data_IF_841756546478
#
_entry.id   IF_841756546478
#
_cell.length_a   1.000
_cell.length_b   1.000
_cell.length_c   1.000
_cell.angle_alpha   90.00
_cell.angle_beta   90.00
_cell.angle_gamma   90.00
#
_symmetry.space_group_name_H-M   'P 1'
#
loop_
_entity.id
_entity.type
_entity.pdbx_description
1 polymer ?
#
# COMPACT_ATOMS: atom_id res chain seq x y z
N UNK A 1 -1.35 5.47 20.26
CA UNK A 1 -0.57 5.60 18.95
C UNK A 1 -1.44 4.92 18.03
N UNK A 2 -1.92 4.89 17.13
CA UNK A 2 -2.83 3.93 15.70
C UNK A 2 -1.76 3.73 14.33
N UNK A 3 -1.76 2.89 13.89
CA UNK A 3 -1.29 3.12 12.30
C UNK A 3 -2.22 3.58 11.87
N UNK A 4 -1.82 3.53 10.41
CA UNK A 4 -3.09 3.90 9.63
C UNK A 4 -3.88 2.72 8.75
N UNK A 5 -2.34 1.85 7.97
CA UNK A 5 -2.54 0.73 6.90
C UNK A 5 -1.17 0.24 7.57
N UNK A 6 -1.10 -0.46 8.51
CA UNK A 6 0.21 -1.72 8.76
C UNK A 6 0.13 -2.74 8.12
N UNK A 7 1.55 -2.38 7.02
CA UNK A 7 1.98 -3.25 6.59
C UNK A 7 1.91 -5.06 7.07
N UNK A 8 1.12 -5.78 6.13
CA UNK A 8 1.05 -7.33 5.89
C UNK A 8 2.17 -8.54 6.83
N UNK A 9 1.94 -9.13 6.98
CA UNK A 9 2.73 -10.07 7.50
C UNK A 9 3.29 -10.78 6.27
N UNK A 10 4.89 -10.94 5.60
CA UNK A 10 5.68 -11.58 4.66
C UNK A 10 5.82 -10.26 3.60
N UNK A 11 5.57 -9.45 4.23
CA UNK A 11 5.89 -7.74 3.36
C UNK A 11 6.99 -6.93 4.25
N UNK A 12 7.49 -6.01 3.32
CA UNK A 12 8.53 -4.94 3.75
C UNK A 12 8.07 -3.90 3.40
N UNK A 13 7.96 -2.56 4.36
CA UNK A 13 7.91 -1.34 3.86
C UNK A 13 8.89 -0.15 4.40
N UNK A 14 9.16 0.72 3.65
CA UNK A 14 9.51 2.09 4.11
C UNK A 14 8.67 3.12 4.37
N UNK A 15 7.73 3.10 4.49
CA UNK A 15 6.45 4.73 4.49
C UNK A 15 4.84 3.94 5.38
N UNK A 16 5.76 3.33 6.63
CA UNK A 16 4.61 3.28 7.55
C UNK A 16 3.61 4.83 8.68
N UNK A 17 2.80 5.06 8.52
CA UNK A 17 2.18 5.95 8.93
C UNK A 17 1.05 5.68 10.71
N UNK A 18 1.79 6.77 11.36
CA UNK A 18 0.99 6.54 12.57
C UNK A 18 0.67 7.74 13.33
N UNK A 19 -0.17 8.04 13.89
CA UNK A 19 -1.41 9.07 14.25
C UNK A 19 -0.54 8.33 16.61
N UNK A 20 0.22 9.87 16.75
CA UNK A 20 0.03 9.32 18.03
C UNK A 20 -0.04 10.67 18.48
N UNK A 21 -1.05 10.45 19.98
CA UNK A 21 -1.73 11.28 20.87
C UNK A 21 -0.71 11.64 21.84
N UNK A 22 -0.55 12.73 22.29
CA UNK A 22 0.36 13.36 23.71
C UNK A 22 -0.72 13.89 24.68
N UNK A 23 -0.28 13.65 25.77
CA UNK A 23 -0.83 14.64 27.08
C UNK A 23 -0.58 16.10 27.34
N UNK A 24 0.31 16.47 26.47
CA UNK A 24 0.52 17.98 26.52
C UNK A 24 0.92 18.24 25.35
N UNK A 25 0.99 19.50 25.07
CA UNK A 25 1.63 19.72 23.76
C UNK A 25 2.97 20.04 23.73
N UNK A 26 3.47 19.48 22.38
CA UNK A 26 5.23 19.36 22.48
C UNK A 26 5.54 19.92 20.69
N UNK A 27 6.44 20.56 20.54
CA UNK A 27 6.53 21.23 19.50
C UNK A 27 7.42 19.84 18.75
N UNK A 28 7.02 20.18 17.01
CA UNK A 28 6.98 18.94 15.99
C UNK A 28 8.43 18.73 16.37
N UNK A 29 9.60 19.84 16.20
CA UNK A 29 10.67 19.34 16.11
C UNK A 29 11.47 18.70 17.35
N UNK A 30 10.97 19.19 18.55
CA UNK A 30 10.61 18.36 19.51
C UNK A 30 9.77 17.02 19.60
N UNK A 31 9.30 16.52 19.07
CA UNK A 31 8.88 15.56 18.98
C UNK A 31 9.43 14.56 17.85
N UNK A 32 9.90 15.30 17.15
CA UNK A 32 10.81 14.52 16.06
C UNK A 32 11.87 14.04 16.77
N UNK A 33 12.87 15.12 17.49
CA UNK A 33 14.19 14.16 17.92
C UNK A 33 14.25 13.91 19.14
N UNK A 34 13.10 13.34 19.65
CA UNK A 34 12.90 12.87 21.10
C UNK A 34 12.76 11.34 20.36
N UNK A 35 11.94 10.91 19.46
CA UNK A 35 11.32 9.91 18.76
C UNK A 35 12.66 8.93 18.05
N UNK A 36 13.10 10.29 17.42
CA UNK A 36 14.31 9.42 16.66
C UNK A 36 15.29 8.99 17.28
N UNK A 37 15.78 9.40 18.79
CA UNK A 37 16.44 9.04 19.38
C UNK A 37 16.19 8.07 20.14
N UNK A 38 15.34 7.18 19.89
CA UNK A 38 14.73 5.86 20.63
C UNK A 38 14.25 4.65 19.71
N UNK A 39 14.86 5.53 18.38
CA UNK A 39 14.54 4.23 16.98
C UNK A 39 15.63 3.09 17.12
N UNK A 40 15.02 2.03 16.78
CA UNK A 40 15.91 0.63 16.33
C UNK A 40 16.61 1.20 15.30
N UNK A 41 17.80 0.35 15.30
CA UNK A 41 18.65 0.49 14.33
C UNK A 41 17.93 -0.08 12.55
N UNK A 42 18.00 0.71 11.88
CA UNK A 42 17.17 0.43 10.63
C UNK A 42 15.73 1.09 10.15
N UNK A 43 15.30 1.38 11.60
CA UNK A 43 14.04 2.31 11.49
C UNK A 43 14.51 4.32 11.81
N UNK A 44 13.94 4.69 10.96
CA UNK A 44 13.97 6.25 11.03
C UNK A 44 13.06 7.11 10.91
N UNK A 45 13.02 8.13 11.53
CA UNK A 45 11.49 9.31 11.08
C UNK A 45 11.29 9.49 9.77
N UNK A 46 10.70 9.77 8.94
CA UNK A 46 10.81 10.29 7.62
C UNK A 46 10.61 11.66 7.61
N UNK A 47 9.24 12.06 8.49
CA UNK A 47 8.51 13.08 9.23
C UNK A 47 7.28 12.83 9.80
N UNK A 48 7.57 14.11 10.83
CA UNK A 48 6.52 14.30 11.82
C UNK A 48 5.74 15.73 11.17
N UNK A 49 4.64 15.39 11.62
CA UNK A 49 3.81 16.77 11.17
C UNK A 49 2.50 16.64 12.69
N UNK A 50 1.96 18.23 12.85
CA UNK A 50 0.83 18.42 13.96
C UNK A 50 -0.41 18.07 13.00
N UNK A 51 -1.20 17.21 13.40
CA UNK A 51 -2.60 17.43 12.62
C UNK A 51 -4.14 17.66 14.02
N UNK A 52 -4.78 18.29 13.39
CA UNK A 52 -6.31 18.76 14.35
C UNK A 52 -6.66 17.80 14.76
N UNK A 53 -6.86 17.31 16.54
CA UNK A 53 -7.48 16.96 17.13
C UNK A 53 -8.94 16.15 16.46
N UNK A 54 -9.59 16.72 16.23
CA UNK A 54 -11.07 16.83 15.49
C UNK A 54 -11.08 16.14 13.92
N UNK A 55 -9.72 16.29 13.47
CA UNK A 55 -9.31 15.90 11.90
C UNK A 55 -10.17 14.59 11.55
N UNK A 56 -10.24 14.30 10.24
CA UNK A 56 -10.26 12.79 9.90
C UNK A 56 -9.12 11.88 10.32
N UNK A 57 -9.58 10.89 10.55
CA UNK A 57 -8.40 10.14 10.82
C UNK A 57 -7.70 9.17 10.02
N UNK A 58 -6.20 9.19 10.04
CA UNK A 58 -5.62 8.94 8.86
C UNK A 58 -5.41 8.09 7.93
N UNK A 59 -6.39 6.81 8.61
CA UNK A 59 -6.74 5.64 8.03
C UNK A 59 -7.95 5.85 6.53
N UNK A 60 -8.47 7.01 6.83
CA UNK A 60 -9.12 7.38 6.06
C UNK A 60 -9.36 8.57 4.88
N UNK A 61 -7.63 9.19 5.19
CA UNK A 61 -7.00 9.82 3.76
C UNK A 61 -6.40 8.87 3.30
N UNK A 62 -5.88 7.90 3.15
CA UNK A 62 -5.35 7.08 2.19
C UNK A 62 -5.87 6.74 1.29
N UNK A 63 -5.55 6.49 0.26
CA UNK A 63 -6.31 6.15 -1.20
C UNK A 63 -5.49 5.34 -1.84
N UNK A 64 -4.46 4.84 -1.69
CA UNK A 64 -3.52 4.09 -3.14
C UNK A 64 -2.22 3.79 -1.93
N UNK A 65 -1.54 2.38 -2.33
CA UNK A 65 -0.26 1.89 -1.93
C UNK A 65 0.43 1.68 -2.91
N UNK A 66 1.72 1.85 -2.60
CA UNK A 66 2.90 1.43 -4.28
C UNK A 66 3.58 0.22 -3.82
N UNK A 67 3.85 -0.38 -4.60
CA UNK A 67 4.99 -2.07 -4.17
C UNK A 67 5.79 -2.23 -5.27
N UNK A 68 6.55 -2.48 -4.93
CA UNK A 68 7.62 -3.37 -6.06
C UNK A 68 7.80 -4.51 -5.62
N UNK A 69 8.11 -5.49 -6.60
CA UNK A 69 8.65 -6.80 -6.23
C UNK A 69 9.96 -6.98 -7.65
N UNK A 70 10.76 -7.86 -7.10
CA UNK A 70 11.75 -8.40 -8.13
C UNK A 70 11.32 -9.78 -8.14
N UNK A 71 11.55 -10.06 -9.68
CA UNK A 71 10.87 -11.49 -10.25
C UNK A 71 11.92 -11.87 -10.49
N UNK A 72 12.65 -13.28 -10.14
CA UNK A 72 13.29 -14.25 -10.68
C UNK A 72 13.38 -15.09 -12.38
N UNK A 73 14.27 -15.03 -12.82
CA UNK A 73 13.97 -15.58 -13.95
C UNK A 73 13.45 -16.96 -14.42
N UNK A 74 13.99 -17.88 -13.53
CA UNK A 74 13.77 -18.68 -12.96
C UNK A 74 12.20 -19.24 -12.20
N UNK A 75 11.51 -18.05 -11.15
CA UNK A 75 10.09 -18.08 -11.42
C UNK A 75 9.26 -17.67 -12.11
N UNK A 76 10.13 -16.66 -13.25
CA UNK A 76 8.72 -16.46 -14.44
C UNK A 76 9.85 -15.74 -15.20
N UNK A 77 9.88 -16.07 -16.49
CA UNK A 77 10.07 -15.73 -17.56
C UNK A 77 9.78 -14.06 -17.84
N UNK A 78 10.92 -12.83 -18.43
CA UNK A 78 10.33 -12.12 -18.44
C UNK A 78 9.43 -11.47 -19.47
N UNK A 79 9.50 -12.22 -20.38
CA UNK A 79 8.52 -12.01 -21.88
C UNK A 79 7.15 -12.80 -21.23
N UNK A 80 6.86 -13.80 -20.74
CA UNK A 80 5.80 -14.18 -20.21
C UNK A 80 5.03 -13.35 -18.94
N UNK A 81 5.76 -12.77 -18.21
CA UNK A 81 5.54 -12.02 -16.96
C UNK A 81 5.24 -10.48 -17.96
N UNK A 82 5.46 -10.11 -18.83
CA UNK A 82 4.81 -8.34 -19.62
C UNK A 82 3.75 -9.65 -20.38
N UNK A 83 3.81 -10.29 -21.04
CA UNK A 83 2.23 -10.71 -21.66
C UNK A 83 1.15 -10.66 -20.66
N UNK A 84 1.60 -11.18 -19.49
CA UNK A 84 0.57 -11.18 -18.23
C UNK A 84 -0.01 -10.39 -17.97
N UNK A 85 1.33 -8.81 -17.49
CA UNK A 85 1.21 -7.50 -17.05
C UNK A 85 0.13 -6.88 -18.26
N UNK A 86 0.53 -7.29 -19.53
CA UNK A 86 -0.19 -6.45 -20.68
C UNK A 86 -1.69 -7.23 -20.81
N UNK A 87 -1.96 -8.53 -20.06
CA UNK A 87 -3.47 -9.22 -20.49
C UNK A 87 -3.71 -8.77 -18.95
N UNK A 88 -3.07 -8.35 -18.08
CA UNK A 88 -3.78 -7.75 -16.90
C UNK A 88 -4.31 -6.32 -17.18
N UNK A 89 -3.40 -5.42 -17.42
CA UNK A 89 -3.83 -4.11 -17.81
C UNK A 89 -4.75 -3.82 -19.49
N UNK A 90 -5.33 -4.93 -20.12
CA UNK A 90 -6.06 -5.02 -21.15
C UNK A 90 -7.46 -5.07 -21.06
N UNK A 91 -7.55 -6.18 -19.55
CA UNK A 91 -8.91 -6.59 -19.18
C UNK A 91 -9.68 -5.76 -18.47
N UNK A 92 -10.93 -5.93 -18.83
CA UNK A 92 -12.33 -5.00 -18.74
C UNK A 92 -12.62 -5.73 -17.03
N UNK A 93 -12.60 -6.65 -16.65
CA UNK A 93 -12.59 -7.60 -15.31
C UNK A 93 -12.07 -8.49 -15.26
N UNK A 94 -11.61 -8.89 -14.05
CA UNK A 94 -10.74 -10.06 -12.96
C UNK A 94 -11.28 -10.40 -12.05
N UNK A 95 -12.45 -11.40 -12.56
CA UNK A 95 -13.03 -11.66 -11.69
C UNK A 95 -12.74 -13.21 -10.54
N UNK A 96 -12.36 -12.72 -9.36
CA UNK A 96 -11.92 -13.00 -8.38
C UNK A 96 -13.18 -14.10 -7.01
N UNK A 97 -12.80 -14.67 -6.65
CA UNK A 97 -13.09 -15.43 -5.38
C UNK A 97 -12.07 -14.86 -4.06
N UNK A 98 -12.97 -14.53 -3.09
CA UNK A 98 -12.39 -14.28 -2.29
C UNK A 98 -12.69 -14.93 -0.92
N UNK A 99 -12.51 -15.75 -0.20
CA UNK A 99 -12.78 -16.06 1.41
C UNK A 99 -12.82 -15.14 2.29
N UNK A 100 -14.17 -14.90 3.03
CA UNK A 100 -14.72 -13.88 4.22
C UNK A 100 -15.17 -14.67 5.29
N UNK A 101 -14.82 -14.85 6.54
CA UNK A 101 -15.71 -15.69 7.56
C UNK A 101 -16.27 -16.84 7.01
N UNK A 102 -15.35 -17.33 6.21
CA UNK A 102 -16.34 -18.94 5.83
C UNK A 102 -17.28 -18.86 4.46
N UNK A 103 -17.57 -17.54 4.29
CA UNK A 103 -18.12 -17.18 3.15
C UNK A 103 -16.77 -17.16 1.34
N UNK A 104 -16.80 -17.84 0.97
CA UNK A 104 -16.94 -17.31 -0.52
C UNK A 104 -17.31 -16.25 -1.27
N UNK A 105 -16.52 -15.23 -1.48
CA UNK A 105 -17.52 -13.77 -2.83
C UNK A 105 -16.61 -13.56 -3.43
N UNK A 106 -17.12 -13.37 -4.68
CA UNK A 106 -16.90 -12.87 -5.88
C UNK A 106 -16.85 -11.56 -5.78
N UNK A 107 -15.38 -10.96 -6.19
CA UNK A 107 -15.17 -9.72 -6.36
C UNK A 107 -14.23 -9.12 -8.01
N UNK A 108 -14.45 -8.03 -8.53
CA UNK A 108 -13.67 -7.46 -9.39
C UNK A 108 -12.39 -7.16 -8.53
N UNK A 109 -11.04 -7.52 -9.33
CA UNK A 109 -9.98 -7.03 -9.19
C UNK A 109 -9.24 -6.10 -9.69
N UNK A 110 -9.95 -6.02 -10.95
CA UNK A 110 -9.20 -4.78 -12.05
C UNK A 110 -10.03 -3.54 -11.62
N UNK A 111 -10.87 -2.72 -10.78
CA UNK A 111 -10.70 -1.59 -10.51
C UNK A 111 -10.05 -1.41 -9.09
N UNK A 112 -8.93 -2.54 -8.43
CA UNK A 112 -8.21 -1.93 -7.70
C UNK A 112 -6.63 -1.91 -7.85
N UNK A 113 -6.68 -1.97 -9.47
CA UNK A 113 -5.22 -1.91 -10.10
C UNK A 113 -5.52 -0.54 -10.77
N UNK A 114 -4.55 0.73 -9.80
CA UNK A 114 -4.72 1.79 -10.43
C UNK A 114 -3.33 1.85 -11.54
N UNK A 115 -2.22 1.19 -11.28
CA UNK A 115 -1.35 0.83 -12.13
C UNK A 115 -0.33 -0.25 -11.98
N UNK A 116 -0.04 -1.05 -13.46
CA UNK A 116 0.69 -2.09 -12.91
C UNK A 116 1.91 -2.05 -14.32
N UNK A 117 2.94 -2.07 -14.03
CA UNK A 117 4.30 -1.64 -14.90
C UNK A 117 5.36 -2.88 -14.38
N UNK A 118 6.24 -3.56 -15.39
CA UNK A 118 7.12 -3.73 -15.58
C UNK A 118 8.27 -3.58 -15.81
N UNK A 119 9.54 -3.54 -15.16
CA UNK A 119 11.17 -3.54 -16.40
C UNK A 119 11.62 -4.24 -15.75
N UNK A 120 12.50 -4.47 -17.15
CA UNK A 120 14.35 -5.19 -17.05
C UNK A 120 15.08 -4.97 -16.34
N UNK A 121 15.95 -5.32 -15.01
CA UNK A 121 16.69 -5.18 -14.23
C UNK A 121 18.10 -5.42 -15.04
N UNK A 122 19.42 -4.86 -14.26
CA UNK A 122 20.73 -5.12 -15.39
C UNK A 122 21.28 -6.51 -14.85
N UNK A 123 20.55 -7.15 -13.93
CA UNK A 123 20.79 -8.92 -13.57
C UNK A 123 19.66 -9.88 -13.79
N UNK A 124 18.96 -9.18 -15.07
CA UNK A 124 18.25 -10.42 -16.09
C UNK A 124 16.76 -10.68 -15.00
N UNK A 125 16.49 -10.02 -14.04
CA UNK A 125 15.48 -9.91 -13.45
C UNK A 125 14.26 -8.92 -13.46
N UNK A 126 12.84 -9.13 -13.20
CA UNK A 126 11.98 -8.23 -14.12
C UNK A 126 11.73 -7.65 -12.04
N UNK A 127 11.75 -6.34 -12.10
CA UNK A 127 10.75 -4.77 -11.80
C UNK A 127 9.30 -5.06 -12.03
N UNK A 128 8.52 -5.67 -11.10
CA UNK A 128 7.04 -5.10 -10.96
C UNK A 128 6.66 -4.08 -10.33
N UNK A 129 6.38 -3.01 -10.28
CA UNK A 129 5.28 -1.92 -9.78
C UNK A 129 4.23 -2.52 -9.93
N UNK A 130 3.48 -2.37 -8.67
CA UNK A 130 2.24 -2.47 -8.30
C UNK A 130 1.26 -1.55 -7.47
N UNK A 131 0.67 0.17 -8.24
CA UNK A 131 0.10 1.08 -7.59
C UNK A 131 -1.36 0.13 -7.39
N UNK A 132 -2.05 0.00 -6.16
CA UNK A 132 -3.21 -0.64 -5.67
C UNK A 132 -4.35 0.30 -5.02
N UNK A 133 -5.36 0.41 -5.35
CA UNK A 133 -6.06 1.01 -4.23
C UNK A 133 -6.20 0.45 -2.79
N UNK A 134 -5.89 1.82 -1.99
CA UNK A 134 -6.00 1.11 -0.73
C UNK A 134 -7.27 2.41 0.12
N UNK A 135 -8.40 1.89 0.35
CA UNK A 135 -9.00 3.01 1.07
C UNK A 135 -9.98 2.22 2.09
N UNK A 136 -10.99 2.67 3.02
CA UNK A 136 -11.51 2.11 3.90
C UNK A 136 -12.56 1.16 3.34
N UNK A 137 -13.08 1.39 2.03
CA UNK A 137 -13.63 0.95 1.25
C UNK A 137 -13.52 -0.71 0.39
N UNK A 138 -12.60 -0.33 0.26
CA UNK A 138 -11.87 -1.57 -1.00
C UNK A 138 -9.86 -1.62 -0.80
N UNK A 139 -9.77 -2.44 -1.39
CA UNK A 139 -8.31 -2.71 -1.20
C UNK A 139 -7.89 -3.42 -2.01
N UNK A 140 -7.28 -3.51 -2.81
CA UNK A 140 -6.10 -4.27 -3.62
C UNK A 140 -4.92 -4.73 -2.85
N UNK A 141 -5.36 -5.94 -2.78
CA UNK A 141 -3.97 -6.53 -2.09
C UNK A 141 -2.97 -7.06 -3.75
N UNK A 142 -1.18 -6.88 -3.12
CA UNK A 142 -0.09 -7.57 -3.81
C UNK A 142 -0.55 -8.93 -3.77
N UNK A 143 -0.44 -9.81 -3.12
CA UNK A 143 -0.40 -11.35 -3.12
C UNK A 143 -2.31 -11.96 -4.09
N UNK A 144 -2.82 -11.13 -4.39
CA UNK A 144 -3.99 -11.23 -5.03
C UNK A 144 -3.53 -11.26 -6.60
N UNK A 145 -3.16 -9.73 -6.59
CA UNK A 145 -2.59 -9.70 -8.03
C UNK A 145 -0.91 -10.31 -8.29
N UNK A 146 -0.17 -10.73 -7.54
CA UNK A 146 0.78 -12.07 -8.15
C UNK A 146 0.15 -13.11 -8.33
N UNK A 147 -0.73 -13.94 -7.92
CA UNK A 147 -1.51 -14.76 -7.66
C UNK A 147 -2.19 -14.68 -9.08
N UNK A 148 -3.01 -13.45 -9.69
CA UNK A 148 -3.01 -13.19 -11.05
C UNK A 148 -1.91 -13.33 -12.25
N UNK A 149 -1.13 -12.77 -11.43
CA UNK A 149 0.31 -12.93 -12.53
C UNK A 149 0.84 -14.45 -12.76
N UNK A 150 -0.62 -15.28 -12.31
CA UNK A 150 0.76 -16.62 -12.04
C UNK A 150 1.82 -17.27 -11.06
N UNK A 151 2.00 -16.29 -9.95
CA UNK A 151 3.06 -15.90 -8.98
C UNK A 151 2.48 -16.98 -7.64
N UNK A 152 2.81 -17.94 -7.18
CA UNK A 152 3.26 -18.05 -6.03
C UNK A 152 3.30 -16.60 -4.92
N UNK A 153 2.47 -15.51 -4.18
CA UNK A 153 2.61 -14.66 -3.20
C UNK A 153 3.86 -15.16 -2.25
N UNK A 154 4.05 -16.67 -1.71
CA UNK A 154 5.01 -16.84 -1.19
C UNK A 154 6.26 -17.12 -1.86
N UNK A 155 6.74 -16.64 -3.05
CA UNK A 155 7.87 -16.90 -3.20
C UNK A 155 8.34 -15.86 -3.77
N UNK A 156 7.54 -14.34 -3.69
CA UNK A 156 7.50 -13.30 -3.89
C UNK A 156 7.92 -11.98 -2.55
N UNK A 157 9.28 -11.57 -2.72
CA UNK A 157 9.26 -10.94 -1.78
C UNK A 157 9.04 -9.37 -2.49
N UNK A 158 7.41 -8.89 -1.58
CA UNK A 158 7.04 -7.78 -1.67
C UNK A 158 7.56 -6.73 -0.77
N UNK A 159 8.07 -5.33 -1.50
CA UNK A 159 8.24 -4.02 -0.55
C UNK A 159 7.41 -3.14 -1.07
N UNK A 160 6.37 -2.14 0.13
CA UNK A 160 5.66 -0.96 0.14
C UNK A 160 6.65 0.32 0.35
N UNK A 161 6.91 0.94 -1.23
CA UNK A 161 7.66 2.05 -0.94
C UNK A 161 7.15 3.45 -1.08
N UNK A 162 5.46 3.22 -0.99
CA UNK A 162 4.55 4.64 -0.90
C UNK A 162 3.25 4.16 -0.81
N UNK A 163 2.79 5.24 0.35
CA UNK A 163 1.47 5.50 0.42
C UNK A 163 0.60 6.81 0.22
N UNK A 164 -0.08 6.83 -1.14
CA UNK A 164 -0.70 7.67 -1.20
C UNK A 164 -1.81 8.22 -0.65
N UNK A 165 -1.91 9.94 -0.22
CA UNK A 165 -2.86 10.67 0.95
C UNK A 165 -3.79 11.27 0.29
N UNK A 166 -4.52 11.46 0.14
CA UNK A 166 -6.22 12.04 -0.66
C UNK A 166 -6.08 13.51 0.30
N UNK A 167 -6.28 14.33 -0.88
CA UNK A 167 -7.12 15.96 0.23
C UNK A 167 -8.14 15.57 0.71
N UNK A 168 -8.15 16.16 2.28
CA UNK A 168 -9.79 16.68 3.18
C UNK A 168 -10.36 17.03 1.65
N UNK A 169 -11.66 15.93 1.73
CA UNK A 169 -12.89 16.80 1.29
C UNK A 169 -13.09 17.28 2.15
N UNK A 170 -13.02 19.00 2.10
CA UNK A 170 -13.91 19.75 2.72
C UNK A 170 -14.88 19.54 3.22
N UNK A 171 -15.65 19.30 4.28
CA UNK A 171 -16.56 19.28 4.69
C UNK A 171 -17.69 19.98 4.55
N UNK A 172 -18.63 19.45 3.28
CA UNK A 172 -19.75 20.63 3.16
C UNK A 172 -20.31 21.05 4.36
N UNK A 173 -20.37 22.49 4.60
CA UNK A 173 -20.72 22.96 6.14
C UNK A 173 -22.46 22.30 5.84
N UNK A 174 -22.59 21.90 7.20
CA UNK A 174 -24.24 22.36 7.59
C UNK A 174 -24.07 23.30 8.54
N UNK A 175 -24.52 24.20 7.69
CA UNK A 175 -25.34 25.70 8.21
C UNK A 175 -26.68 25.21 8.46
N UNK A 176 -26.78 25.42 10.09
CA UNK A 176 -28.28 25.62 10.43
C UNK A 176 -28.09 24.21 11.73
N UNK A 177 -28.71 24.63 12.73
CA UNK A 177 -29.45 25.57 12.97
C UNK A 177 -28.88 25.68 14.63
#
# INVERSE_FOLDING_TARGET
MQFATATSLGMTSQCELVDVWLTERVEVSAAHAKIEARMAPGLGIVAVEEVPLGGPALQMLIRASTYTAVIAPDLLPYETLAERVAAVNSAEQLIRERTSKGKAKNYDLRPLILSLTIAPTPTDEALLTMELVLTPSQTGRPDELLSELGLDPLDVLVHRESLTIGEEVAGGGRGGR
#
